data_IF_830821081620
#
_entry.id   IF_830821081620
#
_cell.length_a   1.000
_cell.length_b   1.000
_cell.length_c   1.000
_cell.angle_alpha   90.00
_cell.angle_beta   90.00
_cell.angle_gamma   90.00
#
_symmetry.space_group_name_H-M   'P 1'
#
loop_
_entity.id
_entity.type
_entity.pdbx_description
1 polymer ?
#
# COMPACT_ATOMS: atom_id res chain seq x y z
N UNK A 1 -2.32 7.26 -25.87
CA UNK A 1 -1.98 6.09 -25.38
C UNK A 1 -2.42 6.37 -24.34
N UNK A 2 -2.83 5.28 -23.61
CA UNK A 2 -3.29 4.49 -22.20
C UNK A 2 -2.04 4.95 -21.48
N UNK A 3 -2.29 5.51 -20.58
CA UNK A 3 -0.83 5.84 -19.67
C UNK A 3 -0.22 4.53 -19.46
N UNK A 4 0.55 3.43 -19.41
CA UNK A 4 1.02 2.84 -18.72
C UNK A 4 1.22 3.00 -17.65
N UNK A 5 1.57 3.96 -17.24
CA UNK A 5 2.34 4.11 -15.65
C UNK A 5 0.81 4.46 -14.87
N UNK A 6 -0.29 4.87 -15.17
CA UNK A 6 -1.25 4.96 -14.16
C UNK A 6 -1.46 3.62 -13.22
N UNK A 7 -1.44 2.34 -13.81
CA UNK A 7 -2.14 1.46 -13.13
C UNK A 7 -0.13 0.22 -12.45
N UNK A 8 0.66 1.40 -12.51
CA UNK A 8 2.14 0.35 -12.20
C UNK A 8 2.05 0.88 -10.73
N UNK A 9 1.56 -0.82 -10.16
CA UNK A 9 1.74 -0.41 -8.04
C UNK A 9 2.51 -1.80 -8.16
N UNK A 10 3.62 -1.08 -7.38
CA UNK A 10 4.21 -2.52 -6.91
C UNK A 10 4.02 -2.41 -5.27
N UNK A 11 3.40 -3.27 -4.45
CA UNK A 11 2.49 -3.73 -3.54
C UNK A 11 3.61 -4.60 -2.30
N UNK A 12 3.84 -4.51 -1.16
CA UNK A 12 4.09 -5.12 -0.01
C UNK A 12 2.99 -4.88 1.22
N UNK A 13 3.08 -6.01 1.96
CA UNK A 13 2.01 -5.49 3.55
C UNK A 13 3.09 -5.97 4.44
N UNK A 14 3.60 -4.80 5.22
CA UNK A 14 4.64 -5.39 6.15
C UNK A 14 3.60 -6.03 7.39
N UNK A 15 4.12 -6.59 8.55
CA UNK A 15 3.81 -7.42 9.30
C UNK A 15 3.14 -6.01 10.70
N UNK A 16 4.41 -4.72 10.51
CA UNK A 16 4.21 -3.91 11.93
C UNK A 16 4.58 -2.57 11.16
N UNK A 17 3.94 -1.45 11.83
CA UNK A 17 4.78 -0.35 11.66
C UNK A 17 6.47 0.29 11.34
N UNK A 18 6.64 -0.52 12.11
CA UNK A 18 8.57 -1.04 12.37
C UNK A 18 9.10 -1.22 11.70
N UNK A 19 8.50 -2.56 11.07
CA UNK A 19 8.90 -3.06 9.49
C UNK A 19 8.64 -2.37 8.18
N UNK A 20 7.54 -1.80 8.32
CA UNK A 20 7.01 -0.86 7.52
C UNK A 20 7.83 0.77 7.09
N UNK A 21 8.40 0.98 8.40
CA UNK A 21 9.83 2.19 8.14
C UNK A 21 10.63 1.80 7.86
N UNK A 22 11.16 0.78 8.52
CA UNK A 22 12.37 0.21 7.96
C UNK A 22 12.21 0.02 6.36
N UNK A 23 10.93 -0.53 6.10
CA UNK A 23 11.32 -0.91 4.28
C UNK A 23 10.85 0.52 3.60
N UNK A 24 10.23 1.79 3.97
CA UNK A 24 10.32 2.80 3.51
C UNK A 24 11.61 3.91 3.23
N UNK A 25 12.32 3.18 4.59
CA UNK A 25 13.68 4.13 4.93
C UNK A 25 14.08 3.65 3.29
N UNK A 26 14.25 2.14 3.20
CA UNK A 26 14.83 1.98 2.44
C UNK A 26 14.94 2.29 0.86
N UNK A 27 13.20 2.13 0.97
CA UNK A 27 13.16 2.44 -0.42
C UNK A 27 13.34 4.31 -0.54
N UNK A 28 13.79 4.87 0.30
CA UNK A 28 13.87 6.28 -0.04
C UNK A 28 15.69 6.69 -0.35
N UNK A 29 16.36 5.75 0.48
CA UNK A 29 17.83 5.61 0.47
C UNK A 29 17.83 5.24 -1.09
N UNK A 30 17.01 4.25 -1.80
CA UNK A 30 16.97 3.50 -3.09
C UNK A 30 16.75 4.76 -4.02
N UNK A 31 16.00 6.09 -3.60
CA UNK A 31 16.34 7.06 -4.86
C UNK A 31 14.61 7.14 -4.79
N UNK A 32 13.54 6.30 -4.70
CA UNK A 32 12.21 5.96 -4.46
C UNK A 32 11.70 7.31 -4.10
N UNK A 33 10.88 8.22 -4.79
CA UNK A 33 10.44 9.98 -4.31
C UNK A 33 9.35 9.18 -3.31
N UNK A 34 8.56 10.19 -2.52
CA UNK A 34 8.39 9.93 -1.22
C UNK A 34 6.63 10.27 -2.03
N UNK A 35 6.55 10.60 -3.13
CA UNK A 35 5.36 11.14 -3.73
C UNK A 35 4.92 9.60 -4.27
N UNK A 36 5.60 8.83 -4.68
CA UNK A 36 5.24 8.00 -4.94
C UNK A 36 4.83 6.32 -4.19
N UNK A 37 5.31 6.91 -2.63
CA UNK A 37 4.83 6.20 -1.89
C UNK A 37 3.10 5.99 -1.06
N UNK A 38 3.03 5.08 -1.26
CA UNK A 38 1.16 4.93 -0.75
C UNK A 38 0.66 3.64 0.77
N UNK A 39 0.83 4.15 1.63
CA UNK A 39 0.55 3.63 2.85
C UNK A 39 -1.03 3.46 3.46
N UNK A 40 -1.67 2.49 3.58
CA UNK A 40 -2.73 2.03 3.70
C UNK A 40 -2.73 0.56 5.20
N UNK A 41 -3.57 1.43 6.21
CA UNK A 41 -3.18 0.55 7.17
C UNK A 41 -4.25 0.67 8.25
N UNK A 42 -4.57 -0.29 9.33
CA UNK A 42 -5.84 0.30 10.25
C UNK A 42 -5.14 1.27 11.14
N UNK A 43 -6.27 2.46 11.04
CA UNK A 43 -6.68 3.80 12.14
C UNK A 43 -5.16 3.03 13.41
N UNK A 44 -4.29 4.04 13.69
CA UNK A 44 -3.64 3.64 15.07
C UNK A 44 -2.57 5.33 14.83
N UNK A 45 -2.51 5.66 16.23
CA UNK A 45 -1.58 7.00 16.07
C UNK A 45 0.11 6.46 15.41
N UNK A 46 0.41 5.40 15.15
CA UNK A 46 1.58 4.97 14.78
C UNK A 46 1.56 5.06 13.56
N UNK A 47 0.75 4.48 13.09
CA UNK A 47 0.38 4.52 11.51
C UNK A 47 0.13 6.09 10.94
N UNK A 48 -0.26 6.59 12.12
CA UNK A 48 -0.40 8.08 11.63
C UNK A 48 0.61 8.92 11.59
N UNK A 49 1.65 8.57 12.71
CA UNK A 49 2.63 9.49 12.76
C UNK A 49 3.89 8.79 11.51
N UNK A 50 4.01 7.25 11.15
CA UNK A 50 4.34 6.74 10.04
C UNK A 50 3.85 7.40 8.50
N UNK A 51 2.54 7.88 8.19
CA UNK A 51 1.98 8.52 7.33
C UNK A 51 2.47 10.30 7.38
N UNK A 52 2.61 10.68 8.20
CA UNK A 52 3.14 12.04 8.47
C UNK A 52 4.48 12.01 8.26
N UNK A 53 5.44 11.18 8.61
CA UNK A 53 6.30 11.57 8.66
C UNK A 53 7.48 10.90 7.22
N UNK A 54 6.55 10.04 6.19
CA UNK A 54 6.59 9.63 5.36
C UNK A 54 6.33 10.79 4.12
N UNK A 55 5.07 11.26 4.15
CA UNK A 55 4.46 11.88 3.35
C UNK A 55 4.34 13.01 3.40
N UNK A 56 4.41 13.93 4.41
CA UNK A 56 4.45 15.38 4.98
C UNK A 56 3.02 15.69 5.15
N UNK A 57 1.91 14.80 5.31
CA UNK A 57 0.60 15.25 5.41
C UNK A 57 0.20 13.95 6.24
N UNK A 58 -1.18 14.45 6.83
CA UNK A 58 -1.97 13.41 7.79
C UNK A 58 -2.61 12.31 6.38
N UNK A 59 -2.93 11.21 7.26
CA UNK A 59 -3.73 10.38 6.15
C UNK A 59 -5.47 10.69 6.33
N UNK A 60 -5.74 10.24 5.10
CA UNK A 60 -7.55 10.08 5.22
C UNK A 60 -8.01 8.82 6.13
N UNK A 61 -9.06 9.11 6.78
CA UNK A 61 -9.93 7.98 7.57
C UNK A 61 -10.71 7.65 6.55
N UNK A 62 -10.46 6.49 6.42
CA UNK A 62 -11.25 5.53 5.54
C UNK A 62 -12.28 4.33 6.02
N UNK A 63 -13.72 4.05 5.91
CA UNK A 63 -14.17 3.05 6.75
C UNK A 63 -14.35 1.93 5.37
N UNK A 64 -13.77 1.05 6.11
CA UNK A 64 -14.94 -0.39 5.23
C UNK A 64 -15.27 -1.16 6.02
N UNK A 65 -16.04 -2.35 5.58
CA UNK A 65 -16.43 -3.35 6.62
C UNK A 65 -15.61 -4.41 6.95
N UNK A 66 -14.37 -4.84 5.89
CA UNK A 66 -13.78 -6.08 6.28
C UNK A 66 -12.79 -5.00 6.99
N UNK A 67 -12.52 -4.20 6.84
CA UNK A 67 -11.00 -3.80 7.97
C UNK A 67 -11.08 -3.30 9.03
N UNK A 68 -12.63 -2.16 8.62
CA UNK A 68 -12.69 -1.14 9.93
C UNK A 68 -11.80 0.17 9.72
N UNK A 69 -12.14 0.83 10.12
CA UNK A 69 -11.05 2.13 10.08
C UNK A 69 -10.06 1.69 9.38
N UNK A 70 -9.72 2.82 8.41
CA UNK A 70 -7.91 2.83 7.79
C UNK A 70 -7.87 4.01 7.47
N UNK A 71 -6.49 4.58 7.59
CA UNK A 71 -5.47 5.52 7.69
C UNK A 71 -4.84 5.59 6.12
N UNK A 72 -5.15 6.41 4.97
CA UNK A 72 -4.54 5.86 3.80
C UNK A 72 -4.32 6.81 3.29
N UNK A 73 -2.84 7.29 2.58
CA UNK A 73 -2.56 8.28 1.96
C UNK A 73 -1.59 7.75 0.70
N UNK A 74 -1.71 8.68 -0.72
CA UNK A 74 -0.64 8.22 -1.54
C UNK A 74 -1.31 8.06 -2.95
N UNK A 75 -0.86 7.80 -4.28
CA UNK A 75 -1.38 7.98 -5.34
C UNK A 75 -2.13 6.64 -5.78
N UNK A 76 -1.70 5.44 -4.66
CA UNK A 76 -2.49 4.62 -4.96
C UNK A 76 -4.27 4.67 -4.30
N UNK A 77 -4.07 4.81 -3.24
CA UNK A 77 -5.16 5.56 -2.34
C UNK A 77 -6.03 6.14 -3.72
N UNK A 78 -5.71 7.27 -3.90
CA UNK A 78 -6.20 8.14 -5.36
C UNK A 78 -6.75 6.90 -6.62
N UNK A 79 -5.89 6.01 -6.51
CA UNK A 79 -6.77 5.16 -8.16
C UNK A 79 -7.77 4.41 -7.43
N UNK A 80 -7.72 3.25 -5.85
CA UNK A 80 -8.50 2.77 -5.29
C UNK A 80 -9.63 3.46 -5.30
N UNK A 81 -9.62 4.81 -4.94
CA UNK A 81 -10.63 5.60 -4.37
C UNK A 81 -11.91 6.40 -5.84
N UNK A 82 -11.24 6.67 -6.64
CA UNK A 82 -11.86 7.25 -8.18
C UNK A 82 -12.47 8.28 -7.60
N UNK A 83 -13.14 8.58 -8.47
CA UNK A 83 -14.30 9.83 -8.34
C UNK A 83 -15.33 9.80 -7.53
N UNK A 84 -15.62 8.54 -7.34
CA UNK A 84 -16.63 8.23 -6.66
C UNK A 84 -16.49 7.43 -5.09
N UNK A 85 -15.23 8.23 -4.52
CA UNK A 85 -14.33 7.12 -3.40
C UNK A 85 -15.07 6.19 -3.11
N UNK A 86 -14.92 5.14 -4.24
CA UNK A 86 -14.92 3.28 -3.84
C UNK A 86 -14.50 2.69 -2.80
N UNK A 87 -13.47 3.23 -2.18
CA UNK A 87 -12.52 2.57 -1.24
C UNK A 87 -13.89 1.62 -0.37
N UNK A 88 -14.23 2.75 0.52
CA UNK A 88 -15.16 2.46 1.79
C UNK A 88 -16.61 1.60 0.81
N UNK A 89 -16.79 1.94 -0.39
CA UNK A 89 -17.98 1.02 -0.66
C UNK A 89 -17.73 -0.30 -1.17
N UNK A 90 -16.33 -1.03 -1.99
CA UNK A 90 -16.12 -1.54 -2.41
C UNK A 90 -14.84 -2.42 -1.96
N UNK A 91 -14.49 -1.78 -0.77
CA UNK A 91 -13.61 -2.36 0.09
C UNK A 91 -12.17 -2.52 -0.62
N UNK A 92 -11.08 -2.72 0.45
CA UNK A 92 -9.72 -2.82 -0.29
C UNK A 92 -9.94 -3.96 -1.56
N UNK A 93 -10.44 -5.06 -1.30
CA UNK A 93 -9.74 -6.22 -2.38
C UNK A 93 -10.62 -5.83 -3.45
N UNK A 94 -12.04 -5.22 -3.25
CA UNK A 94 -12.38 -5.04 -4.43
C UNK A 94 -12.11 -4.17 -5.13
N UNK A 95 -11.08 -2.78 -4.77
CA UNK A 95 -11.10 -1.65 -5.14
C UNK A 95 -9.50 -1.57 -6.13
N UNK A 96 -8.92 -2.90 -5.11
CA UNK A 96 -7.57 -3.39 -6.30
C UNK A 96 -7.72 -4.18 -7.05
N UNK A 97 -9.03 -5.16 -7.25
CA UNK A 97 -9.43 -6.05 -8.26
C UNK A 97 -9.47 -4.86 -9.37
N UNK A 98 -9.90 -3.15 -9.34
CA UNK A 98 -10.36 -2.97 -9.95
C UNK A 98 -9.72 -2.30 -11.05
N UNK A 99 -8.09 -1.99 -10.07
CA UNK A 99 -7.18 -1.58 -10.79
C UNK A 99 -5.87 -2.27 -11.40
N UNK A 100 -6.38 -3.67 -10.89
CA UNK A 100 -5.17 -4.71 -11.96
C UNK A 100 -5.21 -5.58 -11.01
N UNK A 101 -5.11 -5.84 -9.96
CA UNK A 101 -4.50 -6.56 -9.54
C UNK A 101 -5.22 -7.84 -9.33
N UNK A 102 -4.97 -9.00 -8.84
CA UNK A 102 -5.56 -10.45 -9.27
C UNK A 102 -6.55 -10.33 -7.91
N UNK A 103 -7.70 -11.33 -8.45
CA UNK A 103 -8.77 -11.05 -6.76
C UNK A 103 -8.16 -11.55 -5.91
N UNK A 104 -6.85 -13.33 -5.91
CA UNK A 104 -6.59 -13.69 -5.21
C UNK A 104 -5.43 -12.71 -4.25
N UNK A 105 -5.11 -11.83 -4.91
CA UNK A 105 -3.67 -11.48 -4.31
C UNK A 105 -4.41 -9.93 -3.28
N UNK A 106 -5.70 -9.56 -3.97
CA UNK A 106 -6.20 -8.47 -3.36
C UNK A 106 -6.92 -8.90 -2.00
N UNK A 107 -7.31 -9.83 -2.21
CA UNK A 107 -8.01 -10.53 -1.19
C UNK A 107 -6.78 -11.03 0.12
N UNK A 108 -5.63 -11.48 -0.16
CA UNK A 108 -4.21 -11.87 0.78
C UNK A 108 -4.40 -10.12 1.06
N UNK A 109 -4.19 -9.13 0.35
CA UNK A 109 -3.52 -7.69 0.79
C UNK A 109 -4.88 -6.88 1.96
N UNK A 110 -6.12 -7.20 1.39
CA UNK A 110 -7.32 -6.91 3.05
C UNK A 110 -7.08 -7.61 3.91
N UNK A 111 -6.75 -9.28 4.08
CA UNK A 111 -6.71 -9.97 5.05
C UNK A 111 -5.52 -9.17 5.66
N UNK A 112 -4.40 -9.47 5.09
CA UNK A 112 -2.99 -9.01 6.06
C UNK A 112 -3.29 -7.52 6.70
N UNK A 113 -3.96 -6.47 5.95
CA UNK A 113 -3.99 -5.32 6.44
C UNK A 113 -5.13 -5.41 7.27
N UNK A 114 -6.27 -6.13 7.23
CA UNK A 114 -7.25 -6.26 8.12
C UNK A 114 -6.56 -6.93 10.05
N UNK A 115 -5.62 -7.57 9.69
CA UNK A 115 -5.27 -8.12 10.92
C UNK A 115 -3.89 -7.24 11.36
N UNK A 116 -3.88 -6.05 11.04
CA UNK A 116 -2.62 -4.88 11.49
C UNK A 116 -1.47 -4.96 10.81
N UNK A 117 -1.36 -5.42 9.37
CA UNK A 117 -0.31 -5.15 8.55
C UNK A 117 -0.17 -3.94 7.81
N UNK A 118 1.03 -3.18 7.56
CA UNK A 118 0.69 -2.31 6.63
C UNK A 118 1.20 -1.87 5.29
N UNK A 119 0.27 -1.76 4.26
CA UNK A 119 0.64 -1.65 3.50
C UNK A 119 0.91 -0.90 2.48
N UNK A 120 2.07 -0.83 2.16
CA UNK A 120 3.05 0.20 1.24
C UNK A 120 2.98 -0.24 0.03
N UNK A 121 3.29 1.08 -1.45
CA UNK A 121 2.72 0.99 -2.05
C UNK A 121 3.57 1.80 -2.98
N UNK A 122 4.61 1.63 -4.13
CA UNK A 122 5.53 2.42 -4.75
C UNK A 122 4.64 2.36 -6.71
N UNK A 123 4.68 3.84 -7.22
CA UNK A 123 4.25 3.68 -8.18
C UNK A 123 5.24 4.55 -9.03
N UNK A 124 6.17 3.25 -9.74
CA UNK A 124 7.18 3.43 -10.32
C UNK A 124 7.37 2.81 -11.50
N UNK A 125 6.93 3.20 -12.55
CA UNK A 125 7.48 1.51 -13.52
C UNK A 125 8.99 0.99 -13.65
N UNK A 126 9.69 2.63 -13.99
CA UNK A 126 10.63 2.46 -14.60
C UNK A 126 11.82 1.82 -13.22
N UNK A 127 11.10 1.73 -12.12
CA UNK A 127 11.92 0.76 -10.80
C UNK A 127 11.21 0.45 -9.89
N UNK A 128 10.04 -0.41 -10.99
CA UNK A 128 9.34 -1.23 -10.22
C UNK A 128 10.27 -2.37 -9.54
N UNK A 129 10.97 -3.31 -9.82
CA UNK A 129 11.80 -4.31 -10.04
C UNK A 129 12.77 -3.75 -8.54
N UNK A 130 12.95 -2.77 -8.39
CA UNK A 130 14.14 -2.17 -7.42
C UNK A 130 12.92 -2.32 -6.52
N UNK A 131 11.77 -1.61 -6.40
CA UNK A 131 10.54 -1.42 -5.29
C UNK A 131 9.96 -3.29 -4.76
N UNK A 132 10.04 -3.54 -6.13
CA UNK A 132 10.04 -4.98 -5.21
C UNK A 132 10.53 -5.71 -4.29
N UNK A 133 12.23 -5.58 -5.07
CA UNK A 133 12.94 -6.37 -4.29
C UNK A 133 13.23 -5.73 -2.74
N UNK A 134 13.44 -4.35 -2.74
CA UNK A 134 13.84 -3.95 -1.28
C UNK A 134 12.39 -4.26 -0.43
N UNK A 135 10.50 -4.47 -1.02
CA UNK A 135 9.74 -4.22 -0.36
C UNK A 135 10.02 -5.97 0.44
N UNK A 136 10.66 -7.10 -0.40
CA UNK A 136 10.61 -8.45 -0.08
C UNK A 136 11.69 -8.54 0.87
N UNK A 137 12.89 -7.63 0.40
CA UNK A 137 13.88 -7.98 1.47
C UNK A 137 13.51 -7.41 3.41
N UNK A 138 12.62 -7.14 3.37
CA UNK A 138 12.32 -6.53 4.72
C UNK A 138 11.01 -6.64 5.10
N UNK A 139 10.92 -7.61 4.55
CA UNK A 139 9.25 -8.27 4.71
C UNK A 139 8.10 -8.29 4.54
N UNK A 140 8.00 -7.41 3.60
CA UNK A 140 6.76 -7.00 2.56
C UNK A 140 6.21 -8.28 2.33
N UNK A 141 7.04 -9.50 1.64
CA UNK A 141 6.62 -10.34 1.03
C UNK A 141 6.93 -11.52 1.73
N UNK A 142 7.11 -11.57 2.98
CA UNK A 142 7.70 -12.84 3.85
C UNK A 142 6.27 -13.59 3.72
N UNK A 143 6.65 -14.91 3.44
CA UNK A 143 5.53 -15.95 3.88
C UNK A 143 5.70 -16.13 5.28
N UNK A 144 6.46 -16.43 5.88
CA UNK A 144 6.55 -16.58 7.49
C UNK A 144 5.22 -16.10 8.02
N UNK A 145 5.23 -14.66 7.90
CA UNK A 145 4.12 -13.65 8.63
C UNK A 145 2.83 -13.57 7.44
N UNK A 146 3.11 -14.14 6.46
CA UNK A 146 1.97 -14.22 5.59
C UNK A 146 1.80 -12.74 4.67
N UNK A 147 2.75 -11.94 4.40
CA UNK A 147 2.64 -10.82 3.85
C UNK A 147 3.31 -11.50 2.33
N UNK A 148 2.62 -10.21 1.15
CA UNK A 148 2.80 -10.72 -0.30
C UNK A 148 2.98 -9.74 -0.74
N UNK A 149 3.66 -9.77 -2.07
CA UNK A 149 4.04 -8.58 -3.00
C UNK A 149 3.61 -9.18 -4.30
N UNK A 150 3.37 -7.94 -4.66
CA UNK A 150 2.82 -7.85 -6.41
C UNK A 150 2.69 -6.43 -7.06
N UNK A 151 2.39 -6.51 -8.01
CA UNK A 151 2.33 -5.37 -9.11
C UNK A 151 1.87 -5.78 -10.03
N UNK A 152 1.13 -4.50 -10.66
CA UNK A 152 0.31 -4.35 -11.95
C UNK A 152 0.94 -3.69 -12.94
#
# INVERSE_FOLDING_TARGET
>A
MVDVDTGRFTVGVFQDVKWAQKGIDALRRAGLAPESISIIAKESAEVGALIEATLGAQGERIETSATGPLLARGPLVAALQGPARDLAKLGLSGTLRRVGFQAHDGRIFETLTARGGVLVSVHSEPRAADALAVLHSYGGGNAAIGAWTGRV
#
